data_IF_970198782748
#
_entry.id   IF_970198782748
#
_cell.length_a   1.000
_cell.length_b   1.000
_cell.length_c   1.000
_cell.angle_alpha   90.00
_cell.angle_beta   90.00
_cell.angle_gamma   90.00
#
_symmetry.space_group_name_H-M   'P 1'
#
loop_
_entity.id
_entity.type
_entity.pdbx_description
1 polymer ?
#
# COMPACT_ATOMS: atom_id res chain seq x y z
N UNK A 1 54.21 38.13 -17.56
CA UNK A 1 53.14 36.98 -17.85
C UNK A 1 51.74 37.28 -16.98
N UNK A 2 50.62 37.77 -17.91
CA UNK A 2 49.41 38.40 -17.23
C UNK A 2 48.34 37.81 -16.32
N UNK A 3 48.20 38.85 -15.21
CA UNK A 3 47.05 38.33 -14.28
C UNK A 3 45.46 37.86 -14.71
N UNK A 4 45.31 37.73 -15.95
CA UNK A 4 44.36 37.49 -16.67
C UNK A 4 43.45 36.32 -16.34
N UNK A 5 43.93 35.27 -15.50
CA UNK A 5 43.65 33.69 -15.19
C UNK A 5 42.61 33.77 -13.96
N UNK A 6 43.47 34.43 -13.43
CA UNK A 6 42.60 34.50 -12.10
C UNK A 6 40.86 35.14 -11.61
N UNK A 7 40.43 36.38 -12.97
CA UNK A 7 39.22 36.32 -12.55
C UNK A 7 38.08 35.17 -13.50
N UNK A 8 38.94 34.60 -14.17
CA UNK A 8 38.04 33.48 -15.01
C UNK A 8 37.75 31.79 -14.41
N UNK A 9 38.99 32.11 -12.92
CA UNK A 9 38.79 30.25 -12.53
C UNK A 9 37.74 30.98 -11.30
N UNK A 10 37.51 32.45 -11.17
CA UNK A 10 36.84 32.81 -9.43
C UNK A 10 34.78 32.50 -10.47
N UNK A 11 35.04 33.37 -11.43
CA UNK A 11 33.72 33.00 -12.53
C UNK A 11 33.39 31.76 -12.61
N UNK A 12 34.28 30.82 -12.90
CA UNK A 12 34.09 29.41 -12.99
C UNK A 12 33.38 29.36 -11.78
N UNK A 13 34.11 29.05 -10.43
CA UNK A 13 33.84 28.47 -9.49
C UNK A 13 32.43 28.88 -8.78
N UNK A 14 32.10 30.63 -9.08
CA UNK A 14 30.62 30.92 -9.09
C UNK A 14 29.54 29.96 -10.00
N UNK A 15 29.80 30.13 -10.75
CA UNK A 15 28.82 28.91 -12.08
C UNK A 15 28.64 27.65 -11.41
N UNK A 16 29.63 27.28 -11.12
CA UNK A 16 29.56 25.38 -10.61
C UNK A 16 28.82 25.35 -9.40
N UNK A 17 28.92 26.75 -8.46
CA UNK A 17 27.96 26.49 -7.13
C UNK A 17 26.60 27.15 -7.32
N UNK A 18 26.12 27.63 -8.40
CA UNK A 18 24.71 27.83 -8.68
C UNK A 18 23.97 27.13 -8.98
N UNK A 19 24.70 25.93 -9.65
CA UNK A 19 23.68 25.06 -9.77
C UNK A 19 23.72 23.43 -9.00
N UNK A 20 23.91 23.84 -7.69
CA UNK A 20 23.88 22.84 -6.55
C UNK A 20 22.81 23.40 -5.30
N UNK A 21 21.76 24.44 -6.21
CA UNK A 21 20.92 24.65 -5.06
C UNK A 21 19.06 24.13 -5.51
N UNK A 22 19.28 23.31 -6.49
CA UNK A 22 17.99 22.72 -6.75
C UNK A 22 17.88 21.69 -5.19
N UNK A 23 16.99 21.27 -4.96
CA UNK A 23 16.89 20.07 -4.08
C UNK A 23 17.10 18.98 -4.66
N UNK A 24 17.48 17.87 -4.66
CA UNK A 24 17.41 16.19 -5.90
C UNK A 24 16.33 15.97 -5.19
N UNK A 25 15.26 16.27 -6.83
CA UNK A 25 14.18 15.62 -6.80
C UNK A 25 14.21 14.28 -6.83
N UNK A 26 13.95 13.85 -5.96
CA UNK A 26 13.54 12.08 -5.34
C UNK A 26 13.12 11.47 -6.82
N UNK A 27 12.94 10.88 -7.58
CA UNK A 27 12.25 10.45 -8.56
C UNK A 27 11.55 9.34 -8.28
N UNK A 28 10.70 9.03 -7.45
CA UNK A 28 10.08 7.97 -6.92
C UNK A 28 8.93 7.74 -7.45
N UNK A 29 8.34 6.46 -7.96
CA UNK A 29 6.90 6.37 -8.66
C UNK A 29 5.97 7.18 -8.18
N UNK A 30 4.60 6.96 -8.77
CA UNK A 30 3.68 7.86 -7.90
C UNK A 30 2.98 7.32 -6.42
N UNK A 31 2.29 7.98 -6.08
CA UNK A 31 1.87 7.35 -5.07
C UNK A 31 1.43 6.23 -5.34
N UNK A 32 0.76 5.01 -4.55
CA UNK A 32 0.12 3.88 -4.86
C UNK A 32 -0.90 3.50 -3.59
N UNK A 33 -2.19 3.29 -4.03
CA UNK A 33 -3.06 3.27 -2.84
C UNK A 33 -2.93 1.60 -2.54
N UNK A 34 -3.36 1.43 -1.02
CA UNK A 34 -3.30 -0.07 -0.56
C UNK A 34 -4.62 -0.56 -1.55
N UNK A 35 -6.22 -0.29 -1.35
CA UNK A 35 -6.83 -1.27 -2.53
C UNK A 35 -7.01 -0.33 -3.11
N UNK A 36 -7.09 -0.45 -4.66
CA UNK A 36 -7.11 0.41 -5.38
C UNK A 36 -8.77 0.30 -6.18
N UNK A 37 -9.36 -0.58 -5.67
CA UNK A 37 -10.85 -1.09 -5.95
C UNK A 37 -11.63 0.02 -5.08
N UNK A 38 -10.96 0.80 -3.98
CA UNK A 38 -11.61 1.68 -3.05
C UNK A 38 -11.94 2.72 -3.37
N UNK A 39 -11.17 3.47 -4.07
CA UNK A 39 -11.22 4.63 -5.03
C UNK A 39 -11.73 4.45 -6.02
N UNK A 40 -12.60 3.53 -6.66
CA UNK A 40 -13.57 3.32 -7.40
C UNK A 40 -13.83 4.65 -8.43
N UNK A 41 -13.61 5.28 -9.07
CA UNK A 41 -14.08 6.47 -10.16
C UNK A 41 -13.89 6.31 -11.15
N UNK A 42 -15.26 5.53 -11.94
CA UNK A 42 -14.78 5.15 -13.35
C UNK A 42 -15.73 5.38 -14.04
N UNK A 43 -15.48 5.96 -15.53
CA UNK A 43 -16.41 5.98 -16.58
C UNK A 43 -16.75 4.18 -17.34
N UNK A 44 -17.98 3.91 -17.59
CA UNK A 44 -18.00 2.68 -18.48
C UNK A 44 -18.19 2.84 -19.62
N UNK A 45 -17.33 2.06 -20.36
CA UNK A 45 -17.93 1.68 -21.79
C UNK A 45 -19.28 2.56 -22.31
N UNK A 46 -20.68 2.07 -21.57
CA UNK A 46 -21.49 2.66 -21.97
C UNK A 46 -21.87 4.12 -21.50
N UNK A 47 -21.51 4.59 -20.63
CA UNK A 47 -20.90 6.14 -20.24
C UNK A 47 -21.63 6.33 -18.59
N UNK A 48 -22.26 5.20 -18.16
CA UNK A 48 -22.58 5.13 -16.61
C UNK A 48 -21.28 5.43 -15.89
N UNK A 49 -21.64 6.19 -14.75
CA UNK A 49 -20.72 6.28 -13.71
C UNK A 49 -20.59 5.50 -12.94
N UNK A 50 -19.29 4.76 -12.34
CA UNK A 50 -19.03 3.82 -11.20
C UNK A 50 -18.67 4.78 -9.92
N UNK A 51 -18.76 5.23 -9.01
CA UNK A 51 -18.33 6.00 -7.89
C UNK A 51 -18.33 5.29 -6.56
N UNK A 52 -17.05 4.86 -6.33
CA UNK A 52 -16.29 5.06 -4.80
C UNK A 52 -17.24 5.84 -3.66
N UNK A 53 -18.20 4.92 -2.58
CA UNK A 53 -18.26 5.89 -1.37
C UNK A 53 -17.56 5.11 -0.14
N UNK A 54 -17.98 5.16 0.75
CA UNK A 54 -17.77 4.19 1.85
C UNK A 54 -17.06 3.17 1.40
N UNK A 55 -15.67 2.56 2.01
CA UNK A 55 -14.94 1.50 1.38
C UNK A 55 -13.99 1.33 2.95
N UNK A 56 -14.23 -0.39 2.76
CA UNK A 56 -13.16 -1.41 3.59
C UNK A 56 -11.98 -2.20 3.28
N UNK A 57 -11.16 -2.72 3.39
CA UNK A 57 -10.42 -3.38 3.00
C UNK A 57 -10.17 -4.55 4.18
N UNK A 58 -9.93 -5.53 3.88
CA UNK A 58 -9.56 -6.62 5.05
C UNK A 58 -8.62 -7.78 4.31
N UNK A 59 -7.06 -7.27 4.22
CA UNK A 59 -5.85 -8.36 4.85
C UNK A 59 -5.67 -9.67 5.40
N UNK A 60 -6.06 -10.87 5.11
CA UNK A 60 -5.42 -11.80 5.97
C UNK A 60 -4.36 -12.47 5.58
N UNK A 61 -3.36 -12.95 6.28
CA UNK A 61 -2.03 -13.44 6.22
C UNK A 61 -2.03 -14.76 6.86
N UNK A 62 -2.11 -15.45 6.06
CA UNK A 62 -1.66 -17.19 6.18
C UNK A 62 -0.65 -17.89 6.22
N UNK A 63 -0.50 -18.49 7.35
CA UNK A 63 0.81 -19.13 7.72
C UNK A 63 1.45 -20.04 6.52
N UNK A 64 0.93 -20.01 4.95
CA UNK A 64 1.71 -20.40 4.10
C UNK A 64 1.90 -19.65 2.97
N UNK A 65 1.92 -18.24 3.45
CA UNK A 65 3.21 -17.37 2.76
C UNK A 65 1.66 -16.71 2.11
N UNK A 66 0.58 -17.14 1.93
CA UNK A 66 -0.53 -16.25 0.91
C UNK A 66 -1.46 -15.59 2.01
N UNK A 67 -1.99 -14.31 0.91
CA UNK A 67 -2.90 -13.31 1.30
C UNK A 67 -4.09 -13.26 0.71
N UNK A 68 -5.08 -13.33 1.31
CA UNK A 68 -6.34 -12.95 1.08
C UNK A 68 -6.96 -11.30 1.64
N UNK A 69 -7.41 -10.89 0.17
CA UNK A 69 -8.08 -9.37 0.59
C UNK A 69 -9.76 -9.45 0.13
N UNK A 70 -10.40 -8.53 1.06
CA UNK A 70 -11.32 -8.84 0.72
C UNK A 70 -12.06 -7.19 1.14
N UNK A 71 -12.28 -6.67 0.25
CA UNK A 71 -12.74 -5.83 -0.07
C UNK A 71 -14.42 -5.24 -0.48
N UNK A 72 -14.80 -3.94 0.79
CA UNK A 72 -16.33 -3.71 0.50
C UNK A 72 -16.23 -2.02 0.32
N UNK A 73 -16.86 -1.90 -0.83
CA UNK A 73 -16.92 -0.64 -1.25
C UNK A 73 -18.85 0.04 -1.38
N UNK A 74 -19.32 0.34 -0.70
CA UNK A 74 -20.30 0.95 -0.60
C UNK A 74 -20.77 2.15 -2.11
N UNK A 75 -21.03 1.74 -2.82
CA UNK A 75 -20.89 2.51 -4.30
C UNK A 75 -22.61 3.69 -4.41
N UNK A 76 -21.66 4.80 -4.63
CA UNK A 76 -22.43 6.35 -4.43
C UNK A 76 -23.57 5.99 -6.06
N UNK A 77 -22.41 5.45 -6.48
CA UNK A 77 -23.74 5.53 -8.41
C UNK A 77 -22.77 4.16 -8.74
N UNK A 78 -23.59 3.31 -9.85
CA UNK A 78 -23.20 2.31 -10.96
C UNK A 78 -23.32 0.81 -10.24
N UNK A 79 -24.10 0.84 -8.88
CA UNK A 79 -24.75 -0.39 -8.34
C UNK A 79 -25.44 -1.49 -9.17
N UNK A 80 -26.21 -0.64 -9.89
CA UNK A 80 -27.79 -1.40 -10.44
C UNK A 80 -26.83 -2.02 -11.97
N UNK A 81 -26.05 -1.21 -12.81
CA UNK A 81 -25.20 -1.31 -14.14
C UNK A 81 -23.94 -2.53 -13.76
N UNK A 82 -23.39 -2.42 -12.51
CA UNK A 82 -22.46 -3.74 -11.64
C UNK A 82 -23.33 -4.92 -11.63
N UNK A 83 -24.55 -4.76 -10.83
CA UNK A 83 -25.17 -5.94 -11.17
C UNK A 83 -25.90 -6.61 -12.09
N UNK A 84 -26.05 -5.66 -12.90
CA UNK A 84 -27.02 -6.51 -14.02
C UNK A 84 -26.02 -7.03 -15.11
N UNK A 85 -24.88 -6.06 -14.91
CA UNK A 85 -24.13 -6.93 -16.42
C UNK A 85 -22.51 -7.42 -15.59
N UNK A 86 -22.62 -8.86 -15.64
CA UNK A 86 -21.33 -9.34 -14.76
C UNK A 86 -20.21 -9.38 -15.85
N UNK A 87 -20.22 -9.05 -16.87
CA UNK A 87 -19.02 -8.96 -18.37
C UNK A 87 -18.48 -7.59 -17.54
N UNK A 88 -19.42 -6.42 -17.50
CA UNK A 88 -18.47 -5.03 -17.03
C UNK A 88 -18.51 -5.04 -15.68
N UNK A 89 -18.76 -5.61 -14.42
CA UNK A 89 -18.67 -6.01 -13.29
C UNK A 89 -16.93 -6.64 -13.11
N UNK A 90 -16.87 -7.45 -14.11
CA UNK A 90 -15.31 -8.23 -13.71
C UNK A 90 -14.46 -6.95 -14.23
N UNK A 91 -14.66 -7.10 -15.70
CA UNK A 91 -13.70 -5.72 -16.57
C UNK A 91 -13.05 -4.84 -15.65
N UNK A 92 -14.59 -3.95 -15.09
CA UNK A 92 -14.61 -2.86 -14.01
C UNK A 92 -13.57 -3.06 -12.60
N UNK A 93 -13.76 -4.40 -12.05
CA UNK A 93 -13.15 -4.56 -10.95
C UNK A 93 -11.58 -5.10 -11.36
N UNK A 94 -11.28 -6.10 -12.41
CA UNK A 94 -10.23 -6.59 -12.55
C UNK A 94 -8.77 -5.84 -12.90
N UNK A 95 -9.63 -4.62 -13.30
CA UNK A 95 -8.76 -3.34 -13.81
C UNK A 95 -8.92 -2.45 -13.06
N UNK A 96 -9.51 -2.20 -11.62
CA UNK A 96 -9.56 -1.04 -10.67
C UNK A 96 -8.48 -1.57 -9.40
N UNK A 97 -8.91 -3.49 -9.29
CA UNK A 97 -7.64 -3.88 -8.44
C UNK A 97 -5.98 -3.99 -8.50
N UNK A 98 -5.51 -3.72 -10.07
CA UNK A 98 -4.19 -3.54 -9.99
C UNK A 98 -3.84 -1.93 -9.85
N UNK A 99 -4.47 -1.16 -9.75
CA UNK A 99 -4.28 0.61 -9.42
C UNK A 99 -3.98 0.26 -7.77
N UNK A 100 -4.08 -1.25 -6.78
CA UNK A 100 -3.81 -0.98 -5.88
C UNK A 100 -2.30 -1.54 -5.46
N UNK A 101 -1.70 -1.87 -4.24
CA UNK A 101 -0.54 -2.12 -4.38
C UNK A 101 -0.15 -4.04 -4.27
N UNK A 102 -1.21 -4.91 -4.39
CA UNK A 102 -1.33 -5.95 -4.66
C UNK A 102 -1.46 -6.14 -5.96
N UNK A 103 -0.51 -7.48 -6.17
CA UNK A 103 -0.76 -8.20 -7.01
C UNK A 103 -1.69 -9.39 -7.72
N UNK A 104 -2.94 -9.07 -8.13
CA UNK A 104 -4.21 -9.89 -7.55
C UNK A 104 -4.23 -11.18 -8.80
N UNK A 105 -4.64 -12.34 -8.04
CA UNK A 105 -4.85 -13.80 -8.50
C UNK A 105 -6.12 -13.96 -7.88
N UNK A 106 -7.41 -14.89 -8.76
CA UNK A 106 -8.07 -15.34 -8.41
C UNK A 106 -9.86 -14.28 -7.55
N UNK A 107 -9.56 -13.23 -8.85
CA UNK A 107 -9.91 -12.29 -8.37
C UNK A 107 -12.02 -12.28 -8.62
N UNK A 108 -12.65 -12.69 -7.47
CA UNK A 108 -14.09 -12.50 -7.49
C UNK A 108 -14.72 -11.20 -6.95
N UNK A 109 -15.74 -10.99 -7.59
CA UNK A 109 -16.91 -9.54 -7.39
C UNK A 109 -18.01 -10.38 -7.56
N UNK A 110 -18.81 -9.36 -6.61
CA UNK A 110 -20.49 -9.64 -6.66
C UNK A 110 -21.01 -8.57 -6.16
N UNK A 111 -22.04 -7.70 -6.29
CA UNK A 111 -22.74 -6.75 -5.90
C UNK A 111 -23.72 -7.29 -5.21
N UNK A 112 -24.19 -6.79 -3.68
CA UNK A 112 -25.53 -7.04 -3.46
C UNK A 112 -26.32 -5.65 -3.12
N UNK A 113 -27.20 -5.27 -3.27
CA UNK A 113 -27.69 -3.75 -3.56
C UNK A 113 -26.37 -2.72 -4.06
N UNK A 114 -26.26 -1.68 -2.95
CA UNK A 114 -25.22 -0.59 -3.20
C UNK A 114 -23.77 -1.44 -3.23
N UNK A 115 -23.56 -2.67 -2.33
CA UNK A 115 -22.48 -2.84 -1.76
C UNK A 115 -21.67 -3.57 -2.74
N UNK A 116 -20.83 -3.21 -3.65
CA UNK A 116 -19.82 -4.27 -4.03
C UNK A 116 -18.47 -4.91 -3.45
N UNK A 117 -18.45 -6.16 -3.28
CA UNK A 117 -17.51 -6.93 -2.58
C UNK A 117 -17.03 -7.81 -4.10
N UNK A 118 -15.25 -7.71 -2.87
CA UNK A 118 -14.38 -8.15 -3.93
C UNK A 118 -13.52 -8.89 -3.41
N UNK A 119 -12.94 -10.38 -3.53
CA UNK A 119 -12.36 -10.74 -3.34
C UNK A 119 -10.93 -11.35 -4.17
N UNK A 120 -10.00 -11.40 -3.47
CA UNK A 120 -8.66 -11.66 -4.31
C UNK A 120 -7.78 -12.24 -3.34
N UNK A 121 -6.64 -12.89 -3.94
CA UNK A 121 -5.28 -13.56 -3.37
C UNK A 121 -4.00 -13.03 -3.96
N UNK A 122 -3.06 -12.78 -3.32
CA UNK A 122 -1.67 -12.53 -3.89
C UNK A 122 -0.87 -13.27 -2.95
N UNK A 123 -0.33 -14.17 -3.68
CA UNK A 123 0.49 -15.25 -3.54
C UNK A 123 2.03 -14.73 -2.84
N UNK A 124 2.36 -13.37 -3.55
CA UNK A 124 3.81 -12.48 -3.16
C UNK A 124 3.54 -11.80 -2.24
N UNK A 125 2.49 -10.88 -1.80
CA UNK A 125 2.64 -10.07 -0.82
C UNK A 125 3.53 -10.47 0.74
N UNK A 126 3.21 -11.69 0.47
CA UNK A 126 4.14 -12.25 2.07
C UNK A 126 5.44 -12.63 2.15
N UNK A 127 6.83 -12.38 2.62
CA UNK A 127 7.80 -13.21 3.17
C UNK A 127 7.69 -14.21 4.15
N UNK A 128 8.62 -15.39 4.17
CA UNK A 128 8.52 -16.25 5.18
C UNK A 128 9.79 -16.21 5.78
N UNK A 129 9.70 -16.49 7.19
CA UNK A 129 10.85 -15.77 8.00
C UNK A 129 10.64 -16.87 9.45
N UNK A 130 11.53 -18.00 9.51
CA UNK A 130 11.37 -18.77 10.99
C UNK A 130 9.92 -18.96 11.83
N UNK A 131 8.92 -19.10 10.77
CA UNK A 131 7.63 -19.69 10.77
C UNK A 131 6.92 -18.31 10.92
N UNK A 132 7.30 -17.20 10.99
CA UNK A 132 6.39 -15.99 10.65
C UNK A 132 6.58 -15.88 9.41
N UNK A 133 5.31 -15.04 9.07
CA UNK A 133 4.68 -14.43 7.33
C UNK A 133 4.73 -12.65 7.81
N UNK A 134 5.68 -12.35 6.96
CA UNK A 134 5.69 -10.65 7.08
C UNK A 134 5.06 -9.94 6.02
N UNK A 135 4.29 -9.33 5.99
CA UNK A 135 3.64 -8.11 5.52
C UNK A 135 4.37 -7.19 4.55
N UNK A 136 4.64 -7.25 3.39
CA UNK A 136 5.91 -6.13 2.76
C UNK A 136 5.11 -5.30 2.02
N UNK A 137 3.78 -5.46 1.35
CA UNK A 137 3.55 -4.38 0.45
C UNK A 137 3.06 -2.65 1.11
N UNK A 138 3.66 -2.98 2.53
CA UNK A 138 2.87 -1.21 3.04
C UNK A 138 4.01 -0.69 3.14
N UNK A 139 5.52 -1.22 3.29
CA UNK A 139 6.74 -0.38 3.06
C UNK A 139 6.96 -0.37 1.75
N UNK A 140 7.12 1.12 1.34
CA UNK A 140 7.94 1.22 -0.49
C UNK A 140 9.52 0.47 -0.28
N UNK A 141 9.66 0.42 -1.54
CA UNK A 141 10.47 -0.41 -1.73
C UNK A 141 12.18 0.68 -2.00
N UNK A 142 12.78 1.13 -1.39
CA UNK A 142 14.28 2.06 -1.28
C UNK A 142 15.53 1.33 -2.57
N UNK A 143 15.64 2.38 -3.24
CA UNK A 143 16.76 1.71 -4.13
C UNK A 143 17.84 0.82 -3.31
N UNK A 144 18.14 -0.18 -3.56
CA UNK A 144 19.15 -1.02 -3.78
C UNK A 144 20.47 -1.35 -3.49
N UNK A 145 20.63 0.59 -4.35
CA UNK A 145 22.41 0.35 -4.52
C UNK A 145 22.64 2.11 -4.06
N UNK A 146 23.00 2.29 -3.16
CA UNK A 146 23.59 3.74 -2.39
C UNK A 146 24.02 4.92 -3.46
N UNK A 147 23.22 5.40 -3.40
CA UNK A 147 23.33 6.75 -4.39
C UNK A 147 22.55 7.13 -5.48
N UNK A 148 21.87 5.61 -5.53
CA UNK A 148 21.22 6.21 -6.75
C UNK A 148 19.38 6.36 -6.29
N UNK A 149 18.81 7.51 -7.31
CA UNK A 149 17.46 8.12 -7.13
C UNK A 149 16.76 7.14 -7.28
N UNK A 150 15.35 7.72 -6.68
CA UNK A 150 14.15 6.50 -7.35
C UNK A 150 13.60 5.70 -6.35
N UNK A 151 12.84 4.52 -6.51
CA UNK A 151 12.33 3.93 -5.59
C UNK A 151 10.51 3.84 -5.99
N UNK A 152 10.18 3.33 -4.91
CA UNK A 152 8.55 3.02 -5.25
C UNK A 152 8.24 4.21 -4.64
N UNK A 153 6.65 4.28 -5.02
CA UNK A 153 5.79 5.91 -4.21
C UNK A 153 5.85 5.41 -3.07
N UNK A 154 5.21 6.85 -2.04
CA UNK A 154 4.89 6.15 -1.08
C UNK A 154 2.92 5.36 -1.05
N UNK A 155 3.35 5.09 0.24
CA UNK A 155 1.67 3.94 -0.30
C UNK A 155 0.81 4.84 0.36
N UNK A 156 -0.60 4.85 0.60
CA UNK A 156 -1.64 5.77 1.38
C UNK A 156 -2.79 4.73 1.02
N UNK A 157 -3.51 4.80 2.23
CA UNK A 157 -4.52 3.90 2.57
C UNK A 157 -5.47 3.26 1.74
N UNK A 158 -6.08 4.38 0.81
CA UNK A 158 -6.97 4.57 -0.15
C UNK A 158 -8.32 4.08 -0.09
N UNK A 159 -8.77 4.09 1.24
CA UNK A 159 -10.08 3.31 1.96
C UNK A 159 -10.43 4.42 3.19
N UNK A 160 -11.68 4.08 3.61
CA UNK A 160 -11.69 4.77 4.68
C UNK A 160 -11.02 3.74 6.01
N UNK A 161 -11.31 2.49 5.98
CA UNK A 161 -10.60 1.54 6.81
C UNK A 161 -9.63 0.23 6.47
N UNK A 162 -9.02 0.11 6.75
CA UNK A 162 -7.88 -1.35 6.68
C UNK A 162 -7.77 -1.53 8.23
N UNK A 163 -7.98 -3.24 7.90
CA UNK A 163 -7.68 -4.15 8.80
C UNK A 163 -6.65 -5.05 8.21
N UNK A 164 -5.50 -5.48 8.73
CA UNK A 164 -4.48 -6.53 8.49
C UNK A 164 -4.16 -7.60 9.46
N UNK A 165 -4.88 -9.20 9.24
CA UNK A 165 -5.27 -10.07 10.58
C UNK A 165 -4.69 -11.22 10.15
N UNK A 166 -4.40 -11.99 10.98
CA UNK A 166 -4.05 -13.68 10.61
C UNK A 166 -5.33 -14.24 10.65
N UNK A 167 -4.71 -15.34 9.89
CA UNK A 167 -5.56 -16.66 9.92
C UNK A 167 -5.82 -16.98 10.89
N UNK A 168 -7.34 -17.78 11.66
CA UNK A 168 -7.18 -18.35 13.06
C UNK A 168 -6.08 -19.08 14.02
N UNK A 169 -5.70 -18.74 14.44
CA UNK A 169 -4.25 -19.44 15.63
C UNK A 169 -3.33 -18.61 14.74
N UNK A 170 -3.33 -17.40 14.60
CA UNK A 170 -2.28 -16.41 14.22
C UNK A 170 -2.43 -14.99 14.74
N UNK A 171 -1.87 -14.57 15.32
CA UNK A 171 -1.52 -13.06 15.93
C UNK A 171 -0.91 -12.03 14.49
N UNK A 172 -1.68 -11.23 15.05
CA UNK A 172 -0.30 -9.85 14.23
C UNK A 172 0.24 -8.64 14.76
N UNK A 173 1.60 -8.65 15.00
CA UNK A 173 2.42 -7.76 15.13
C UNK A 173 2.53 -6.68 14.47
N UNK A 174 2.07 -5.44 14.43
CA UNK A 174 3.05 -4.43 14.02
C UNK A 174 2.76 -2.66 14.92
N UNK A 175 3.02 -1.75 14.08
CA UNK A 175 2.16 -0.97 14.53
C UNK A 175 1.57 0.27 13.82
N UNK A 176 -0.19 0.48 14.11
CA UNK A 176 -1.26 0.90 13.27
C UNK A 176 -2.19 2.01 14.70
N UNK A 177 -2.28 3.15 13.89
CA UNK A 177 -2.60 4.03 14.85
C UNK A 177 -4.07 3.80 15.68
N UNK A 178 -5.09 3.16 14.74
CA UNK A 178 -6.20 2.66 15.67
C UNK A 178 -6.24 1.12 16.51
N UNK A 179 -4.72 1.48 16.85
CA UNK A 179 -4.44 0.31 17.65
C UNK A 179 -4.65 -1.20 16.95
N UNK A 180 -4.70 -2.38 17.65
CA UNK A 180 -4.63 -3.49 17.53
C UNK A 180 -5.25 -4.44 18.57
N UNK A 181 -6.24 -4.80 18.43
CA UNK A 181 -5.86 -6.39 19.93
C UNK A 181 -5.13 -7.29 19.03
N UNK A 182 -4.56 -8.01 19.57
CA UNK A 182 -3.65 -8.92 19.37
C UNK A 182 -3.70 -9.81 17.99
N UNK A 183 -4.74 -10.05 17.37
CA UNK A 183 -4.94 -10.78 16.02
C UNK A 183 -5.00 -10.03 14.52
N UNK A 184 -5.14 -8.40 15.04
CA UNK A 184 -5.38 -7.39 13.82
C UNK A 184 -4.82 -5.92 13.98
N UNK A 185 -4.69 -5.46 13.08
CA UNK A 185 -3.96 -4.22 12.76
C UNK A 185 -5.10 -3.04 11.97
N UNK A 186 -5.13 -2.34 12.75
CA UNK A 186 -6.35 -0.83 12.11
C UNK A 186 -5.94 0.38 11.59
N UNK A 187 -5.99 0.66 10.31
CA UNK A 187 -5.97 1.53 9.45
C UNK A 187 -7.28 2.81 9.31
N UNK A 188 -7.31 3.68 9.79
CA UNK A 188 -8.53 4.44 9.79
C UNK A 188 -8.15 5.80 9.12
N UNK A 189 -9.18 6.14 8.00
CA UNK A 189 -8.68 7.96 7.67
C UNK A 189 -9.75 8.40 9.05
N UNK A 190 -10.33 8.22 10.45
CA UNK A 190 -10.45 9.33 11.21
C UNK A 190 -9.55 9.30 12.37
N UNK A 191 -8.64 8.41 12.65
CA UNK A 191 -7.28 8.23 13.25
C UNK A 191 -6.14 8.89 12.67
N UNK A 192 -6.42 9.07 11.52
CA UNK A 192 -5.16 9.98 10.24
C UNK A 192 -5.47 11.99 11.06
N UNK A 193 -4.28 12.49 11.71
CA UNK A 193 -4.35 13.98 11.61
C UNK A 193 -5.09 14.58 10.60
N UNK A 194 -5.68 15.23 10.71
CA UNK A 194 -6.63 16.21 10.50
C UNK A 194 -5.70 17.47 10.00
N UNK A 195 -5.36 16.90 8.62
CA UNK A 195 -4.34 17.68 7.83
C UNK A 195 -5.25 17.39 6.38
N UNK A 196 -5.32 18.37 5.49
CA UNK A 196 -6.51 18.93 4.97
C UNK A 196 -6.25 17.97 3.24
N UNK A 197 -5.07 16.49 3.27
CA UNK A 197 -4.75 15.80 2.47
C UNK A 197 -5.72 14.70 2.14
N UNK A 198 -5.98 15.04 0.83
CA UNK A 198 -6.97 13.87 0.02
C UNK A 198 -6.60 12.68 -0.12
N UNK A 199 -5.52 12.32 0.28
CA UNK A 199 -5.02 11.29 0.69
C UNK A 199 -4.34 11.02 1.89
N UNK A 200 -4.79 9.89 3.07
CA UNK A 200 -4.35 9.63 4.23
C UNK A 200 -3.04 8.89 3.64
N UNK A 201 -1.51 9.51 3.91
CA UNK A 201 -0.14 8.82 4.23
C UNK A 201 -0.22 7.29 5.08
N UNK A 202 0.17 6.49 4.37
CA UNK A 202 0.53 5.34 5.60
C UNK A 202 1.89 5.52 5.84
N UNK A 203 2.47 5.62 6.98
CA UNK A 203 3.71 5.82 7.63
C UNK A 203 3.18 4.78 8.45
N UNK A 204 4.14 3.48 7.88
CA UNK A 204 4.22 2.51 8.45
C UNK A 204 5.89 2.10 8.57
N UNK A 205 6.21 2.03 9.88
CA UNK A 205 7.08 2.24 10.18
C UNK A 205 7.87 0.37 10.18
N UNK A 206 6.94 -0.54 10.89
CA UNK A 206 7.34 -2.03 11.27
C UNK A 206 5.83 -2.14 9.78
N UNK A 207 6.53 -3.21 9.17
CA UNK A 207 5.89 -4.10 8.82
C UNK A 207 4.57 -4.86 9.48
N UNK A 208 3.70 -5.40 8.84
CA UNK A 208 2.65 -6.36 9.57
C UNK A 208 3.52 -7.70 9.64
N UNK A 209 3.53 -8.50 10.78
CA UNK A 209 4.34 -9.82 10.94
C UNK A 209 2.97 -10.49 11.73
N UNK A 210 2.50 -12.09 11.34
CA UNK A 210 1.73 -13.11 11.48
C UNK A 210 2.49 -14.10 12.54
N UNK A 211 2.28 -14.39 13.57
CA UNK A 211 2.92 -15.31 13.94
C UNK A 211 1.85 -16.43 14.79
N UNK A 212 2.38 -17.60 14.58
CA UNK A 212 0.88 -18.56 15.57
C UNK A 212 1.32 -18.17 17.15
N UNK A 213 -0.25 -18.00 17.53
CA UNK A 213 -0.31 -17.59 18.51
C UNK A 213 0.10 -18.90 19.67
N UNK A 214 0.84 -19.78 19.49
CA UNK A 214 1.59 -20.50 20.55
C UNK A 214 3.13 -20.76 20.65
N UNK A 215 3.37 -19.82 19.60
CA UNK A 215 4.67 -19.93 19.52
C UNK A 215 5.43 -19.05 19.95
N UNK A 216 6.74 -19.88 20.90
CA UNK A 216 7.94 -19.81 21.50
C UNK A 216 8.35 -17.86 21.48
N UNK A 217 9.27 -17.38 22.48
CA UNK A 217 8.82 -16.06 22.19
C UNK A 217 8.74 -15.35 21.04
N UNK A 218 7.12 -15.17 20.66
CA UNK A 218 6.70 -14.38 19.24
C UNK A 218 6.99 -13.42 18.95
N UNK A 219 7.13 -12.39 19.86
CA UNK A 219 7.62 -10.92 19.65
C UNK A 219 8.88 -10.90 19.01
N UNK A 220 10.20 -11.76 19.34
CA UNK A 220 11.45 -11.73 19.29
C UNK A 220 11.38 -12.59 17.61
N UNK A 221 10.91 -13.50 17.52
CA UNK A 221 10.82 -14.04 15.93
C UNK A 221 9.95 -12.79 15.02
N UNK A 222 9.27 -12.44 15.37
CA UNK A 222 8.71 -11.08 14.25
C UNK A 222 9.76 -10.09 14.19
N UNK A 223 10.62 -9.70 15.24
CA UNK A 223 11.48 -8.92 14.80
C UNK A 223 12.52 -9.56 14.18
N UNK A 224 13.29 -10.63 14.33
CA UNK A 224 14.15 -11.01 13.55
C UNK A 224 13.30 -11.13 11.72
N UNK A 225 12.11 -11.47 11.97
CA UNK A 225 11.73 -11.95 10.14
C UNK A 225 11.52 -10.60 9.55
N UNK A 226 11.55 -9.41 10.80
CA UNK A 226 11.55 -8.03 9.78
C UNK A 226 13.15 -7.81 9.26
N UNK A 227 14.16 -7.52 10.30
CA UNK A 227 15.45 -7.94 9.98
C UNK A 227 15.89 -8.74 8.49
N UNK A 228 15.27 -9.94 8.91
CA UNK A 228 15.83 -10.57 7.57
C UNK A 228 14.58 -10.21 5.64
N UNK A 229 13.69 -9.76 5.95
CA UNK A 229 12.88 -8.86 4.85
C UNK A 229 14.02 -7.54 4.72
N UNK A 230 14.70 -7.41 5.26
CA UNK A 230 15.58 -5.71 5.09
C UNK A 230 14.80 -4.30 5.72
N UNK A 231 13.91 -4.39 6.27
CA UNK A 231 13.35 -3.64 6.61
C UNK A 231 13.78 -3.46 7.76
N UNK A 232 14.75 -2.92 8.67
CA UNK A 232 15.42 -3.14 9.25
C UNK A 232 15.66 -1.85 11.07
N UNK A 233 15.62 -0.73 10.35
CA UNK A 233 15.71 0.74 10.75
C UNK A 233 14.65 1.66 10.32
#
# INVERSE_FOLDING_TARGET
MRPRTLPLLVALLLSVTVLAAAPPVDARAPPTPVCGVCELDRTTPDGDSVVAGESSLTVTLHGNGSSTWEARVHLAAGGDALAANGSLRRAVVTDAVRDGIADPKDVDARVDGDVLAVDYRDPNATERHLGAVVFTPLTPASPRVPFVIGGEGSRYLGADRLTVRGEPGWEVRGDAPGGGTGDELVWSREDAERDDAERVPLDVDRDPVAVEAGAMLPGVRAWIARLLTGNGF
#
